data_IF_461605608442
#
_entry.id   IF_461605608442
#
_cell.length_a   1.000
_cell.length_b   1.000
_cell.length_c   1.000
_cell.angle_alpha   90.00
_cell.angle_beta   90.00
_cell.angle_gamma   90.00
#
_symmetry.space_group_name_H-M   'P 1'
#
loop_
_entity.id
_entity.type
_entity.pdbx_description
1 polymer ?
#
# COMPACT_ATOMS: atom_id res chain seq x y z
N UNK A 1 -7.90 -2.74 -8.46
CA UNK A 1 -9.55 -2.77 -7.93
C UNK A 1 -10.15 -3.62 -7.99
N UNK A 2 -10.78 -4.79 -7.50
CA UNK A 2 -11.48 -5.57 -8.02
C UNK A 2 -13.54 -4.89 -8.42
N UNK A 3 -13.42 -3.71 -7.42
CA UNK A 3 -14.70 -2.85 -8.14
C UNK A 3 -14.51 -2.47 -9.86
N UNK A 4 -13.80 -2.53 -10.49
CA UNK A 4 -13.15 -1.87 -11.32
C UNK A 4 -13.50 -3.41 -12.52
N UNK A 5 -13.49 -4.67 -11.58
CA UNK A 5 -14.28 -6.20 -12.66
C UNK A 5 -15.25 -6.00 -13.27
N UNK A 6 -15.57 -6.00 -14.55
CA UNK A 6 -17.25 -6.45 -14.82
C UNK A 6 -16.82 -7.84 -15.51
N UNK A 7 -18.04 -8.85 -14.92
CA UNK A 7 -18.30 -10.19 -15.57
C UNK A 7 -19.48 -10.15 -15.97
N UNK A 8 -19.75 -10.88 -16.84
CA UNK A 8 -21.48 -11.11 -17.45
C UNK A 8 -21.39 -9.69 -18.16
N UNK A 9 -20.53 -9.39 -19.15
CA UNK A 9 -20.56 -7.91 -19.91
C UNK A 9 -21.33 -7.90 -20.66
N UNK A 10 -22.69 -7.76 -21.06
CA UNK A 10 -23.17 -7.18 -22.25
C UNK A 10 -23.51 -6.01 -23.27
N UNK A 11 -23.08 -4.88 -22.62
CA UNK A 11 -23.29 -3.86 -22.88
C UNK A 11 -21.82 -2.75 -22.27
N UNK A 12 -21.76 -1.55 -23.17
CA UNK A 12 -20.53 -0.94 -22.24
C UNK A 12 -21.01 0.97 -23.43
N UNK A 13 -21.27 1.44 -22.14
CA UNK A 13 -21.88 2.97 -22.64
C UNK A 13 -20.54 3.57 -22.51
N UNK A 14 -20.23 4.68 -23.42
CA UNK A 14 -19.36 5.47 -23.05
C UNK A 14 -20.54 7.56 -22.41
N UNK A 15 -20.02 7.48 -21.27
CA UNK A 15 -20.75 8.69 -20.80
C UNK A 15 -19.45 9.99 -21.11
N UNK A 16 -20.06 11.13 -20.98
CA UNK A 16 -19.30 12.16 -20.81
C UNK A 16 -19.18 13.05 -19.34
N UNK A 17 -20.30 12.14 -18.17
CA UNK A 17 -20.51 12.70 -16.27
C UNK A 17 -19.75 11.21 -16.09
N UNK A 18 -19.61 11.37 -14.69
CA UNK A 18 -19.27 10.10 -14.07
C UNK A 18 -20.44 9.33 -13.61
N UNK A 19 -20.60 7.80 -13.65
CA UNK A 19 -21.58 7.37 -13.19
C UNK A 19 -21.80 7.41 -11.88
N UNK A 20 -22.77 8.06 -10.99
CA UNK A 20 -22.99 8.19 -9.82
C UNK A 20 -23.89 7.62 -8.88
N UNK A 21 -24.14 6.07 -9.45
CA UNK A 21 -24.73 5.40 -8.15
C UNK A 21 -23.95 5.47 -6.51
N UNK A 22 -24.96 4.72 -5.90
CA UNK A 22 -24.25 4.33 -5.04
C UNK A 22 -23.02 3.87 -4.39
N UNK A 23 -22.72 2.86 -5.03
CA UNK A 23 -21.18 2.41 -4.87
C UNK A 23 -19.79 2.84 -5.39
N UNK A 24 -20.18 3.58 -6.97
CA UNK A 24 -19.24 4.00 -7.38
C UNK A 24 -19.26 5.72 -7.01
N UNK A 25 -20.10 6.39 -6.20
CA UNK A 25 -20.42 7.36 -6.42
C UNK A 25 -19.86 7.81 -4.74
N UNK A 26 -19.87 7.02 -4.04
CA UNK A 26 -20.24 6.76 -2.36
C UNK A 26 -19.29 5.78 -1.68
N UNK A 27 -19.71 4.69 -1.60
CA UNK A 27 -19.18 3.74 -1.19
C UNK A 27 -17.68 3.18 -1.94
N UNK A 28 -17.21 3.07 -2.62
CA UNK A 28 -15.94 2.60 -3.37
C UNK A 28 -15.16 4.03 -4.23
N UNK A 29 -15.22 4.82 -3.02
CA UNK A 29 -14.18 5.80 -3.54
C UNK A 29 -12.67 5.84 -2.92
N UNK A 30 -11.72 6.30 -3.28
CA UNK A 30 -10.10 6.33 -2.51
C UNK A 30 -10.24 8.02 -2.13
N UNK A 31 -9.29 8.22 -1.14
CA UNK A 31 -8.74 9.37 -0.72
C UNK A 31 -7.60 10.29 -1.39
N UNK A 32 -7.42 10.98 -1.39
CA UNK A 32 -5.83 11.60 -2.05
C UNK A 32 -5.50 12.94 -1.81
N UNK A 33 -4.27 12.95 -1.08
CA UNK A 33 -4.05 14.41 -1.02
C UNK A 33 -4.11 15.26 -2.50
N UNK A 34 -4.75 16.39 -2.56
CA UNK A 34 -4.55 17.76 -3.86
C UNK A 34 -4.72 19.16 -3.36
N UNK A 35 -4.23 19.44 -4.16
CA UNK A 35 -3.54 20.53 -3.79
C UNK A 35 -4.40 21.52 -4.35
N UNK A 36 -5.50 22.35 -3.72
CA UNK A 36 -6.43 23.18 -4.31
C UNK A 36 -6.37 24.69 -3.91
N UNK A 37 -5.76 25.27 -4.61
CA UNK A 37 -5.69 26.60 -4.26
C UNK A 37 -4.36 27.26 -3.47
N UNK A 38 -3.38 26.24 -3.46
CA UNK A 38 -2.54 26.08 -2.78
C UNK A 38 -2.61 25.97 -1.21
N UNK A 39 -3.41 24.54 -0.75
CA UNK A 39 -4.03 24.34 0.49
C UNK A 39 -4.07 22.63 0.24
N UNK A 40 -3.31 21.78 0.96
CA UNK A 40 -3.32 20.17 0.37
C UNK A 40 -4.62 19.90 1.39
N UNK A 41 -5.21 19.08 0.65
CA UNK A 41 -6.38 18.62 0.96
C UNK A 41 -7.25 17.32 0.81
N UNK A 42 -7.59 16.29 1.77
CA UNK A 42 -7.44 15.06 1.31
C UNK A 42 -9.39 15.16 0.69
N UNK A 43 -9.33 14.48 -0.55
CA UNK A 43 -10.90 14.47 -1.56
C UNK A 43 -10.72 13.43 -2.10
N UNK A 44 -11.73 12.84 -1.89
CA UNK A 44 -12.57 11.53 -2.31
C UNK A 44 -12.45 11.42 -3.88
N UNK A 45 -11.94 10.56 -4.31
CA UNK A 45 -11.60 10.25 -5.73
C UNK A 45 -12.42 8.74 -6.25
N UNK A 46 -12.30 9.08 -7.57
CA UNK A 46 -13.36 7.59 -7.95
C UNK A 46 -11.99 6.57 -7.53
N UNK A 47 -12.20 5.24 -7.69
CA UNK A 47 -11.45 4.29 -7.18
C UNK A 47 -10.74 3.19 -8.57
N UNK A 48 -9.59 4.23 -9.23
CA UNK A 48 -9.29 4.51 -11.18
C UNK A 48 -7.64 3.44 -10.84
N UNK A 49 -7.40 4.13 -9.80
CA UNK A 49 -5.82 3.88 -9.61
C UNK A 49 -5.56 3.43 -8.07
N UNK A 50 -4.75 2.15 -8.24
CA UNK A 50 -4.42 1.60 -6.64
C UNK A 50 -3.03 2.63 -6.28
N UNK A 51 -3.55 3.19 -5.13
CA UNK A 51 -2.83 4.10 -3.89
C UNK A 51 -1.19 3.12 -3.85
N UNK A 52 -0.95 3.70 -3.67
CA UNK A 52 0.29 3.17 -2.73
C UNK A 52 0.80 2.65 -1.70
N UNK A 53 0.99 1.48 -1.53
CA UNK A 53 1.08 0.24 -0.61
C UNK A 53 1.82 -0.73 -0.30
N UNK A 54 2.62 -0.79 0.59
CA UNK A 54 3.30 -2.24 1.45
C UNK A 54 2.63 -2.88 2.60
N UNK A 55 2.98 -3.87 2.20
CA UNK A 55 2.40 -4.70 3.71
C UNK A 55 3.49 -6.02 3.46
N UNK A 56 3.49 -6.32 5.13
CA UNK A 56 4.62 -7.48 5.13
C UNK A 56 3.50 -8.91 5.35
N UNK A 57 4.05 -10.18 4.79
CA UNK A 57 2.92 -10.91 4.70
C UNK A 57 3.49 -11.75 5.74
N UNK A 58 4.73 -12.29 5.74
CA UNK A 58 5.41 -13.51 7.07
C UNK A 58 6.93 -13.08 7.37
N UNK A 59 7.31 -13.49 8.39
CA UNK A 59 8.45 -13.74 8.75
C UNK A 59 9.02 -15.03 8.48
N UNK A 60 10.31 -15.50 7.97
CA UNK A 60 10.63 -16.77 8.26
C UNK A 60 11.91 -16.99 8.81
N UNK A 61 12.65 -18.40 9.14
CA UNK A 61 13.30 -18.66 9.49
C UNK A 61 14.43 -19.71 8.88
N UNK A 62 15.59 -19.47 8.40
CA UNK A 62 16.27 -20.32 7.91
C UNK A 62 17.50 -20.11 8.28
N UNK A 63 18.30 -21.67 9.26
CA UNK A 63 19.63 -21.13 9.73
C UNK A 63 19.83 -20.57 10.32
N UNK A 64 18.94 -20.27 11.84
CA UNK A 64 18.92 -19.04 12.54
C UNK A 64 19.06 -17.91 11.84
N UNK A 65 19.06 -17.54 10.74
CA UNK A 65 18.67 -16.37 10.05
C UNK A 65 16.95 -16.12 9.71
N UNK A 66 16.80 -14.66 10.12
CA UNK A 66 15.42 -14.66 10.05
C UNK A 66 15.09 -13.43 8.63
N UNK A 67 14.08 -13.75 7.50
CA UNK A 67 14.07 -13.21 6.79
C UNK A 67 12.35 -11.91 6.28
N UNK A 68 12.20 -11.02 6.60
CA UNK A 68 10.79 -10.43 6.41
C UNK A 68 10.35 -10.14 4.98
N UNK A 69 9.17 -10.51 4.61
CA UNK A 69 8.68 -10.81 3.22
C UNK A 69 7.60 -10.21 2.93
N UNK A 70 7.16 -9.07 2.09
CA UNK A 70 6.10 -8.49 1.82
C UNK A 70 5.57 -8.22 0.59
N UNK A 71 5.17 -7.77 0.20
CA UNK A 71 4.77 -6.69 -1.47
C UNK A 71 4.72 -5.35 -1.09
N UNK A 72 4.43 -4.79 -2.50
CA UNK A 72 4.27 -3.62 -2.90
C UNK A 72 3.33 -3.49 -3.94
N UNK A 73 2.19 -2.54 -3.51
CA UNK A 73 1.43 -2.50 -4.52
C UNK A 73 1.62 -0.97 -5.43
N UNK A 74 0.74 -1.00 -6.43
CA UNK A 74 0.95 0.64 -7.02
C UNK A 74 0.23 0.94 -8.20
N UNK A 75 0.07 2.08 -8.40
CA UNK A 75 -0.39 2.59 -9.97
C UNK A 75 0.49 2.19 -11.24
N UNK A 76 1.98 1.88 -11.22
CA UNK A 76 2.95 1.38 -11.98
C UNK A 76 4.07 2.68 -12.47
N UNK A 77 3.51 3.51 -11.37
CA UNK A 77 4.90 4.69 -10.33
C UNK A 77 5.71 3.85 -10.26
N UNK A 78 7.40 4.06 -10.69
CA UNK A 78 8.61 3.83 -10.26
C UNK A 78 8.59 3.29 -8.79
N UNK A 79 8.94 2.33 -7.63
CA UNK A 79 9.14 2.53 -6.01
C UNK A 79 10.65 2.88 -6.29
N UNK A 80 11.14 3.86 -5.55
CA UNK A 80 12.27 4.45 -5.12
C UNK A 80 13.02 3.32 -4.27
N UNK A 81 11.84 3.39 -3.01
CA UNK A 81 12.40 2.41 -1.71
C UNK A 81 11.41 1.67 -1.12
N UNK A 82 11.55 0.39 -0.96
CA UNK A 82 10.58 -0.05 0.37
C UNK A 82 11.47 -0.40 1.37
N UNK A 83 11.20 0.02 2.79
CA UNK A 83 11.77 0.21 3.88
C UNK A 83 11.08 -0.30 5.33
N UNK A 84 11.56 -1.47 5.93
CA UNK A 84 11.19 -2.15 6.89
C UNK A 84 12.06 -1.47 8.57
N UNK A 85 10.74 -0.98 9.40
CA UNK A 85 11.21 -0.69 10.93
C UNK A 85 10.84 -2.22 11.69
N UNK A 86 11.59 -2.31 12.36
CA UNK A 86 11.46 -3.72 14.01
C UNK A 86 11.64 -2.71 14.68
N UNK A 87 10.29 -2.95 16.00
CA UNK A 87 10.20 -2.39 16.92
C UNK A 87 9.93 -0.90 17.37
N UNK A 88 11.26 -0.16 18.09
CA UNK A 88 11.56 1.53 17.86
C UNK A 88 12.39 2.00 17.24
N UNK A 89 13.28 0.41 16.19
CA UNK A 89 14.65 0.20 15.54
C UNK A 89 14.22 1.79 14.49
N UNK A 90 16.01 1.85 13.68
CA UNK A 90 15.55 2.58 12.52
C UNK A 90 14.74 2.14 11.65
N UNK A 91 14.55 2.40 10.45
CA UNK A 91 14.25 2.25 9.11
C UNK A 91 15.07 1.84 8.42
N UNK A 92 15.15 0.18 8.28
CA UNK A 92 16.21 -0.17 6.79
C UNK A 92 15.90 -0.92 5.97
N UNK A 93 16.95 -0.48 4.71
CA UNK A 93 16.05 -0.86 3.39
C UNK A 93 15.66 -2.28 2.87
N UNK A 94 14.88 -2.48 2.17
CA UNK A 94 14.58 -3.78 1.67
C UNK A 94 14.52 -4.31 0.37
N UNK A 95 14.83 -5.59 0.03
CA UNK A 95 15.48 -5.89 -1.44
C UNK A 95 14.15 -5.82 -1.92
N UNK A 96 14.24 -5.00 -3.08
CA UNK A 96 12.83 -5.56 -4.00
C UNK A 96 13.03 -6.46 -5.01
N UNK A 97 12.67 -7.66 -5.19
CA UNK A 97 12.97 -8.98 -6.19
C UNK A 97 12.68 -8.04 -7.76
N UNK A 98 13.72 -7.57 -8.80
CA UNK A 98 14.25 -7.65 -9.77
C UNK A 98 13.49 -8.12 -11.23
N UNK A 99 12.90 -9.15 -10.47
CA UNK A 99 11.58 -9.83 -11.37
C UNK A 99 10.58 -8.80 -11.28
N UNK A 100 10.41 -7.91 -11.01
CA UNK A 100 9.15 -7.59 -10.85
C UNK A 100 8.52 -6.39 -11.81
N UNK A 101 7.80 -6.31 -12.59
CA UNK A 101 8.03 -5.56 -13.94
C UNK A 101 6.39 -4.48 -13.53
N UNK A 102 6.05 -3.25 -14.32
CA UNK A 102 5.45 -2.35 -13.72
C UNK A 102 4.22 -2.44 -13.23
N UNK A 103 3.79 -3.14 -13.71
CA UNK A 103 2.52 -3.33 -13.14
C UNK A 103 1.81 -4.87 -12.35
N UNK A 104 3.37 -5.65 -11.83
CA UNK A 104 3.19 -6.48 -11.03
C UNK A 104 3.21 -6.38 -9.79
N UNK A 105 2.84 -7.34 -8.91
CA UNK A 105 2.97 -7.34 -7.53
C UNK A 105 4.59 -7.00 -7.15
N UNK A 106 5.00 -6.03 -6.47
CA UNK A 106 6.55 -5.99 -6.12
C UNK A 106 7.21 -6.56 -5.01
N UNK A 107 7.65 -8.12 -4.79
CA UNK A 107 7.70 -8.25 -3.62
C UNK A 107 9.03 -8.23 -3.37
N UNK A 108 9.33 -7.82 -1.90
CA UNK A 108 10.42 -7.49 -1.23
C UNK A 108 10.64 -8.81 -0.28
N UNK A 109 12.20 -8.33 0.07
CA UNK A 109 12.80 -9.06 1.71
C UNK A 109 13.85 -8.12 2.27
N UNK A 110 13.67 -8.53 3.49
CA UNK A 110 14.62 -7.27 4.22
C UNK A 110 14.74 -8.80 5.38
N UNK A 111 16.63 -8.92 5.50
CA UNK A 111 16.89 -9.72 5.97
C UNK A 111 17.35 -9.24 7.24
N UNK A 112 16.59 -9.61 8.81
CA UNK A 112 16.67 -9.75 10.03
C UNK A 112 17.71 -10.43 10.50
N UNK A 113 18.71 -10.28 11.02
CA UNK A 113 20.09 -10.42 11.33
C UNK A 113 20.50 -10.59 12.95
N UNK A 114 19.29 -9.84 13.61
CA UNK A 114 19.60 -9.63 15.17
C UNK A 114 18.28 -9.79 16.12
N UNK A 115 17.81 -10.79 15.15
CA UNK A 115 16.34 -11.19 15.71
C UNK A 115 16.48 -12.02 17.31
N UNK A 116 15.93 -11.43 17.93
CA UNK A 116 15.73 -11.86 19.57
C UNK A 116 14.42 -12.59 19.72
N UNK A 117 14.59 -13.86 20.50
CA UNK A 117 13.17 -14.38 21.30
C UNK A 117 12.39 -13.06 21.83
N UNK A 118 11.17 -13.02 21.43
CA UNK A 118 10.21 -12.22 22.05
C UNK A 118 8.93 -12.18 20.99
N UNK A 119 7.87 -10.96 21.69
CA UNK A 119 6.72 -10.68 20.55
C UNK A 119 8.06 -9.28 20.15
N UNK A 120 7.59 -9.17 18.50
CA UNK A 120 7.86 -8.04 17.98
C UNK A 120 7.51 -6.97 16.81
N UNK A 121 6.83 -5.67 16.54
CA UNK A 121 6.33 -5.50 15.90
C UNK A 121 7.49 -4.81 14.57
N UNK A 122 6.82 -5.11 13.42
CA UNK A 122 7.32 -5.27 12.28
C UNK A 122 6.04 -4.49 11.16
N UNK A 123 6.78 -3.23 10.63
CA UNK A 123 6.11 -2.46 9.93
C UNK A 123 7.15 -2.18 8.63
N UNK A 124 6.34 -2.33 7.32
CA UNK A 124 6.82 -1.29 5.90
C UNK A 124 5.89 -0.27 5.54
N UNK A 125 7.08 0.51 4.92
CA UNK A 125 6.60 1.33 3.82
C UNK A 125 7.89 1.49 2.55
N UNK A 126 6.64 1.93 1.52
CA UNK A 126 7.20 2.51 0.59
C UNK A 126 7.18 3.82 -0.39
N UNK A 127 8.21 4.45 -0.64
CA UNK A 127 8.33 5.30 -1.10
C UNK A 127 8.56 5.23 -2.71
N UNK A 128 7.72 6.30 -3.50
CA UNK A 128 8.13 6.29 -5.60
C UNK A 128 8.87 6.99 -5.52
N UNK A 129 9.30 6.96 -6.92
CA UNK A 129 10.05 7.73 -7.17
C UNK A 129 9.96 9.12 -7.35
N UNK A 130 8.76 10.18 -7.38
CA UNK A 130 8.11 11.35 -7.16
C UNK A 130 8.43 11.62 -5.38
N UNK A 131 8.58 10.94 -5.02
CA UNK A 131 8.97 11.31 -3.12
C UNK A 131 7.14 10.81 -2.38
N UNK A 132 6.55 10.45 -3.14
CA UNK A 132 5.01 10.21 -2.39
C UNK A 132 6.06 9.10 -1.28
N UNK A 133 5.50 9.48 0.01
CA UNK A 133 5.42 8.15 0.98
C UNK A 133 4.35 7.41 1.36
N UNK A 134 4.49 6.17 1.49
CA UNK A 134 2.80 5.41 1.69
C UNK A 134 2.48 6.27 3.52
N UNK A 135 1.43 6.84 3.49
CA UNK A 135 0.90 7.28 4.59
C UNK A 135 0.72 6.18 5.85
N UNK A 136 0.57 6.84 7.39
CA UNK A 136 0.84 6.08 8.45
C UNK A 136 -1.18 6.33 8.65
N UNK A 137 -1.31 5.29 9.72
CA UNK A 137 -2.96 5.01 9.87
C UNK A 137 -3.36 6.61 10.70
N UNK A 138 -2.62 7.21 11.14
CA UNK A 138 -2.85 8.85 11.55
C UNK A 138 -2.88 10.04 10.59
N UNK A 139 -2.13 9.89 9.71
CA UNK A 139 -2.19 10.55 8.65
C UNK A 139 -3.56 10.55 7.52
N UNK A 140 -3.90 9.20 7.74
CA UNK A 140 -5.11 8.80 6.66
C UNK A 140 -6.17 9.32 7.62
N UNK A 141 -7.20 10.09 7.04
CA UNK A 141 -8.31 10.88 7.48
C UNK A 141 -9.75 9.69 7.32
N UNK A 142 -10.12 9.62 8.77
CA UNK A 142 -11.49 9.17 8.64
C UNK A 142 -12.06 9.37 7.39
N UNK A 143 -12.84 8.26 6.64
CA UNK A 143 -14.31 8.58 5.56
C UNK A 143 -15.00 7.69 5.61
N UNK A 144 -15.99 7.83 5.21
CA UNK A 144 -17.55 7.40 5.54
C UNK A 144 -17.05 5.89 5.22
N UNK A 145 -17.01 5.40 4.42
CA UNK A 145 -16.44 4.00 3.95
C UNK A 145 -15.15 3.56 4.12
N UNK A 146 -15.11 2.62 4.76
CA UNK A 146 -13.46 1.90 4.68
C UNK A 146 -13.13 0.48 4.05
N UNK A 147 -13.31 0.60 2.80
CA UNK A 147 -13.53 -0.60 1.51
C UNK A 147 -11.50 -0.28 1.36
N UNK A 148 -10.75 0.91 1.61
CA UNK A 148 -9.77 0.82 1.02
C UNK A 148 -8.96 1.31 2.84
N UNK A 149 -7.63 0.62 2.79
CA UNK A 149 -7.11 0.76 3.82
C UNK A 149 -5.67 0.85 3.41
N UNK A 150 -4.60 1.67 3.10
CA UNK A 150 -3.53 1.66 2.14
C UNK A 150 -2.23 2.63 3.68
N UNK A 151 -2.73 2.73 4.35
CA UNK A 151 -1.91 3.44 5.63
C UNK A 151 -1.02 2.24 5.48
N UNK A 152 0.34 2.40 6.30
CA UNK A 152 0.87 1.45 7.20
C UNK A 152 0.66 0.69 7.93
N UNK A 153 0.92 -0.36 7.98
CA UNK A 153 0.16 -1.85 8.97
C UNK A 153 1.04 -2.50 9.79
N UNK A 154 1.53 -2.14 11.10
CA UNK A 154 2.27 -2.92 11.61
C UNK A 154 1.57 -4.27 11.71
N UNK A 155 2.27 -5.33 12.56
CA UNK A 155 2.57 -6.32 12.41
C UNK A 155 2.81 -7.26 13.90
N UNK A 156 2.71 -7.95 14.72
CA UNK A 156 2.93 -8.42 15.82
C UNK A 156 3.39 -10.09 15.21
N UNK A 157 5.04 -10.04 15.28
CA UNK A 157 5.43 -11.11 15.37
C UNK A 157 6.08 -11.90 16.28
N UNK A 158 5.87 -13.19 16.33
CA UNK A 158 6.71 -14.07 17.56
C UNK A 158 7.85 -14.94 16.97
N UNK A 159 9.49 -14.43 17.66
CA UNK A 159 10.01 -15.16 17.64
C UNK A 159 10.80 -15.90 18.08
#
# INVERSE_FOLDING_TARGET
>A
YGVSNVKWLNQIHIQDTRYMGRFMGRDYVTLKKENIGGVERWVENSVTTMNLKSSIVRVTEMGGQHEIQGFVLNDGTSIESVEVKIDDGPWGRAEINPRSTKYSWKLFRYDWNDATPGDHTVVSRVTDVNGNVQVTAEELPDKVSRWENYAQFPRTVRI
#
